data_IF_993778602515
#
_entry.id   IF_993778602515
#
_cell.length_a   1.000
_cell.length_b   1.000
_cell.length_c   1.000
_cell.angle_alpha   90.00
_cell.angle_beta   90.00
_cell.angle_gamma   90.00
#
_symmetry.space_group_name_H-M   'P 1'
#
loop_
_entity.id
_entity.type
_entity.pdbx_description
1 polymer ?
#
# COMPACT_ATOMS: atom_id res chain seq x y z
N UNK A 1 3.16 7.43 -13.60
CA UNK A 1 3.07 6.67 -12.13
C UNK A 1 2.14 6.90 -11.54
N UNK A 2 1.49 7.67 -11.03
CA UNK A 2 -0.26 7.74 -10.33
C UNK A 2 -1.05 6.94 -11.05
N UNK A 3 -1.15 7.44 -12.33
CA UNK A 3 -2.43 6.43 -13.19
C UNK A 3 -1.76 5.21 -13.28
N UNK A 4 -0.65 4.74 -13.25
CA UNK A 4 -0.16 3.23 -13.34
C UNK A 4 -0.81 2.30 -12.04
N UNK A 5 -0.54 2.88 -11.02
CA UNK A 5 -0.54 2.81 -9.56
C UNK A 5 -2.41 2.49 -9.63
N UNK A 6 -2.94 3.53 -9.77
CA UNK A 6 -4.74 3.28 -9.48
C UNK A 6 -5.11 2.33 -10.93
N UNK A 7 -4.92 2.30 -11.54
CA UNK A 7 -5.33 1.49 -12.94
C UNK A 7 -4.98 0.03 -12.95
N UNK A 8 -3.67 -0.03 -12.61
CA UNK A 8 -3.36 -1.06 -12.69
C UNK A 8 -2.29 -1.41 -11.39
N UNK A 9 -3.30 -1.66 -10.31
CA UNK A 9 -2.45 -2.27 -8.92
C UNK A 9 -1.64 -3.02 -8.97
N UNK A 10 -0.58 -3.12 -8.39
CA UNK A 10 0.62 -4.06 -8.28
C UNK A 10 1.11 -4.91 -9.76
N UNK A 11 0.71 -3.78 -10.47
CA UNK A 11 1.59 -3.80 -11.98
C UNK A 11 2.59 -2.95 -11.62
N UNK A 12 3.92 -3.88 -11.93
CA UNK A 12 5.28 -3.01 -12.15
C UNK A 12 6.02 -2.61 -13.22
N UNK A 13 5.29 -3.65 -14.30
CA UNK A 13 5.99 -3.73 -15.76
C UNK A 13 4.84 -3.75 -16.77
N UNK A 14 4.15 -2.87 -16.67
CA UNK A 14 3.11 -2.86 -17.65
C UNK A 14 3.39 -2.76 -18.96
N UNK A 15 2.88 -3.71 -20.22
CA UNK A 15 3.57 -2.85 -21.49
C UNK A 15 2.78 -1.71 -22.29
N UNK A 16 2.21 -1.25 -21.40
CA UNK A 16 1.99 0.94 -21.83
C UNK A 16 3.33 1.56 -21.48
N UNK A 17 4.05 1.33 -20.17
CA UNK A 17 5.01 1.99 -20.11
C UNK A 17 6.49 1.47 -21.10
N UNK A 18 6.56 0.32 -21.75
CA UNK A 18 7.01 0.23 -23.09
C UNK A 18 6.27 1.27 -23.79
N UNK A 19 7.34 2.10 -24.05
CA UNK A 19 7.20 3.13 -25.36
C UNK A 19 7.43 2.20 -26.23
N UNK A 20 6.56 2.11 -27.68
CA UNK A 20 6.57 1.61 -28.53
C UNK A 20 7.93 1.88 -29.44
N UNK A 21 9.10 1.06 -29.25
CA UNK A 21 10.00 1.37 -30.10
C UNK A 21 9.17 1.90 -31.68
N UNK A 22 10.26 3.70 -31.45
CA UNK A 22 9.04 4.32 -32.54
C UNK A 22 9.96 3.98 -33.76
N UNK A 23 9.22 2.84 -34.40
CA UNK A 23 9.92 2.22 -35.64
C UNK A 23 9.66 3.48 -36.86
N UNK A 24 10.77 4.35 -36.91
CA UNK A 24 10.71 5.73 -37.36
C UNK A 24 11.49 5.11 -39.05
N UNK A 25 12.00 3.60 -38.89
CA UNK A 25 12.07 3.50 -40.03
C UNK A 25 12.05 2.45 -40.42
N UNK A 26 10.49 1.70 -39.90
CA UNK A 26 10.23 0.38 -40.60
C UNK A 26 8.71 0.60 -41.36
N UNK A 27 8.51 0.09 -42.14
CA UNK A 27 7.05 0.22 -43.35
C UNK A 27 5.61 -0.04 -42.28
N UNK A 28 5.06 0.69 -42.25
CA UNK A 28 3.77 0.31 -41.44
C UNK A 28 3.26 -1.02 -41.75
N UNK A 29 3.55 -1.81 -40.85
CA UNK A 29 2.51 -2.85 -40.80
C UNK A 29 1.12 -3.44 -40.99
N UNK A 30 0.46 -3.87 -41.87
CA UNK A 30 -1.08 -4.18 -41.38
C UNK A 30 -1.35 -4.10 -39.75
N UNK A 31 -1.02 -4.19 -39.13
CA UNK A 31 -1.37 -4.09 -37.88
C UNK A 31 -1.12 -3.02 -37.64
N UNK A 32 -0.54 -1.88 -38.12
CA UNK A 32 -0.62 -0.33 -37.61
C UNK A 32 -1.69 -0.02 -38.11
N UNK A 33 -1.94 -0.48 -39.37
CA UNK A 33 -3.28 0.58 -40.01
C UNK A 33 -4.51 0.03 -39.32
N UNK A 34 -4.85 -1.74 -39.26
CA UNK A 34 -5.55 -2.43 -38.28
C UNK A 34 -5.99 -1.22 -36.89
N UNK A 35 -4.92 -0.93 -36.09
CA UNK A 35 -4.93 -0.40 -35.05
C UNK A 35 -5.30 1.38 -34.99
N UNK A 36 -5.14 1.72 -36.26
CA UNK A 36 -5.73 2.76 -36.57
C UNK A 36 -7.32 3.00 -36.68
N UNK A 37 -7.18 2.11 -37.34
CA UNK A 37 -8.80 2.03 -38.17
C UNK A 37 -10.20 1.46 -36.93
N UNK A 38 -9.41 0.47 -35.54
CA UNK A 38 -9.74 0.39 -34.38
C UNK A 38 -10.02 1.38 -33.21
N UNK A 39 -8.94 2.30 -33.55
CA UNK A 39 -8.95 3.82 -32.66
C UNK A 39 -10.34 4.72 -33.02
N UNK A 40 -10.36 4.82 -34.81
CA UNK A 40 -11.79 5.30 -35.31
C UNK A 40 -12.84 4.42 -34.26
N UNK A 41 -12.94 3.00 -34.56
CA UNK A 41 -14.12 2.26 -34.06
C UNK A 41 -14.59 2.72 -32.21
N UNK A 42 -13.12 2.66 -31.95
CA UNK A 42 -13.44 3.35 -30.14
C UNK A 42 -13.53 4.68 -30.00
N UNK A 43 -13.60 5.63 -31.00
CA UNK A 43 -13.98 7.25 -30.81
C UNK A 43 -15.59 7.04 -31.88
N UNK A 44 -16.20 6.16 -31.99
CA UNK A 44 -17.56 5.96 -32.27
C UNK A 44 -18.45 5.25 -30.95
N UNK A 45 -19.48 6.24 -31.09
CA UNK A 45 -19.84 5.84 -29.48
C UNK A 45 -21.18 4.97 -29.72
N UNK A 46 -21.57 4.66 -30.71
CA UNK A 46 -22.23 3.79 -30.68
C UNK A 46 -21.42 2.13 -30.94
N UNK A 47 -20.71 2.12 -31.44
CA UNK A 47 -19.93 0.64 -31.70
C UNK A 47 -18.93 0.71 -30.14
N UNK A 48 -18.45 1.54 -29.40
CA UNK A 48 -17.94 1.61 -27.91
C UNK A 48 -18.69 1.06 -26.99
N UNK A 49 -20.02 1.51 -27.08
CA UNK A 49 -21.29 1.05 -26.17
C UNK A 49 -21.32 -0.43 -26.33
N UNK A 50 -22.05 -0.58 -27.71
CA UNK A 50 -22.26 -2.07 -27.96
C UNK A 50 -20.44 -3.17 -27.60
N UNK A 51 -19.82 -2.73 -27.75
CA UNK A 51 -18.65 -3.41 -27.42
C UNK A 51 -18.56 -3.86 -26.06
N UNK A 52 -19.06 -2.98 -25.47
CA UNK A 52 -18.46 -3.01 -23.75
C UNK A 52 -19.97 -4.27 -23.52
N UNK A 53 -20.81 -3.55 -23.41
CA UNK A 53 -22.27 -4.88 -23.25
C UNK A 53 -21.91 -6.25 -23.82
N UNK A 54 -21.51 -6.11 -25.16
CA UNK A 54 -21.14 -7.42 -25.76
C UNK A 54 -19.69 -8.28 -25.15
N UNK A 55 -18.88 -7.57 -24.33
CA UNK A 55 -17.74 -8.10 -23.56
C UNK A 55 -18.83 -8.88 -22.06
N UNK A 56 -19.47 -7.49 -21.45
CA UNK A 56 -19.73 -7.80 -20.23
C UNK A 56 -20.79 -9.45 -20.68
N UNK A 57 -22.04 -9.38 -21.13
CA UNK A 57 -22.55 -11.14 -21.86
C UNK A 57 -22.16 -11.66 -21.53
N UNK A 58 -20.61 -12.20 -21.85
CA UNK A 58 -19.84 -13.29 -22.20
C UNK A 58 -19.85 -13.43 -21.07
N UNK A 59 -20.10 -15.00 -20.63
CA UNK A 59 -19.75 -15.85 -19.12
C UNK A 59 -18.57 -15.79 -18.49
N UNK A 60 -17.80 -16.19 -19.76
CA UNK A 60 -15.77 -16.43 -19.48
C UNK A 60 -15.19 -15.07 -19.23
N UNK A 61 -15.93 -13.56 -19.02
CA UNK A 61 -15.57 -12.33 -19.42
C UNK A 61 -15.49 -11.75 -17.75
N UNK A 62 -14.47 -12.35 -16.99
CA UNK A 62 -14.04 -12.04 -15.23
C UNK A 62 -14.21 -10.88 -14.98
N UNK A 63 -14.35 -10.80 -14.08
CA UNK A 63 -13.94 -9.41 -12.94
C UNK A 63 -12.60 -8.48 -12.98
N UNK A 64 -11.18 -9.74 -13.24
CA UNK A 64 -10.28 -9.19 -13.74
C UNK A 64 -10.26 -8.49 -14.83
N UNK A 65 -10.88 -9.38 -16.11
CA UNK A 65 -10.79 -8.77 -17.44
C UNK A 65 -12.00 -7.36 -17.86
N UNK A 66 -12.85 -7.28 -17.16
CA UNK A 66 -13.85 -6.05 -16.81
C UNK A 66 -12.77 -5.06 -16.85
N UNK A 67 -12.33 -5.19 -15.25
CA UNK A 67 -11.20 -3.94 -14.41
C UNK A 67 -10.25 -3.84 -15.55
N UNK A 68 -9.60 -4.95 -16.41
CA UNK A 68 -8.50 -4.64 -17.30
C UNK A 68 -8.71 -3.73 -18.24
N UNK A 69 -10.06 -3.88 -19.08
CA UNK A 69 -10.48 -3.55 -20.46
C UNK A 69 -11.27 -2.16 -19.76
N UNK A 70 -11.76 -2.21 -18.97
CA UNK A 70 -11.81 -0.40 -17.73
C UNK A 70 -10.85 0.43 -18.09
N UNK A 71 -9.10 -0.08 -17.33
CA UNK A 71 -8.45 0.58 -17.52
C UNK A 71 -7.72 0.69 -18.82
N UNK A 72 -7.96 -0.33 -19.45
CA UNK A 72 -7.12 0.22 -21.18
C UNK A 72 -8.03 1.02 -21.85
N UNK A 73 -9.37 1.26 -21.81
CA UNK A 73 -10.37 1.92 -22.23
C UNK A 73 -9.84 3.62 -21.72
N UNK A 74 -9.53 3.75 -20.26
CA UNK A 74 -9.55 4.91 -20.10
C UNK A 74 -8.23 5.68 -19.93
N UNK A 75 -7.33 4.81 -20.10
CA UNK A 75 -5.83 5.16 -21.13
C UNK A 75 -6.04 5.59 -22.29
N UNK A 76 -7.31 5.21 -23.40
CA UNK A 76 -7.03 5.58 -24.31
C UNK A 76 -7.37 6.56 -24.52
N UNK A 77 -8.63 6.91 -23.76
CA UNK A 77 -9.85 7.89 -23.81
C UNK A 77 -9.28 9.25 -22.61
N UNK A 78 -8.33 9.02 -21.76
CA UNK A 78 -7.80 10.12 -21.20
C UNK A 78 -7.90 11.52 -21.30
N UNK A 79 -7.34 11.66 -23.08
CA UNK A 79 -7.05 13.05 -23.64
C UNK A 79 -8.17 13.49 -24.23
N UNK A 80 -9.12 12.72 -24.06
CA UNK A 80 -10.91 12.72 -25.05
C UNK A 80 -11.58 12.96 -23.49
N UNK A 81 -11.67 13.24 -22.83
CA UNK A 81 -12.10 13.66 -21.44
C UNK A 81 -13.73 13.54 -21.67
N UNK A 82 -14.08 14.26 -22.67
CA UNK A 82 -15.46 15.29 -23.05
C UNK A 82 -16.32 13.96 -23.37
N UNK A 83 -15.46 12.94 -24.57
CA UNK A 83 -16.04 11.73 -25.36
C UNK A 83 -16.38 10.58 -24.04
N UNK A 84 -14.91 10.86 -23.21
CA UNK A 84 -15.49 9.57 -22.14
C UNK A 84 -16.46 9.82 -21.06
N UNK A 85 -16.57 10.77 -20.87
CA UNK A 85 -17.58 11.65 -19.80
C UNK A 85 -18.89 11.35 -20.15
N UNK A 86 -19.26 11.10 -21.46
CA UNK A 86 -20.43 11.28 -22.39
C UNK A 86 -20.48 9.50 -22.29
N UNK A 87 -19.61 8.54 -22.58
CA UNK A 87 -19.83 7.22 -22.52
C UNK A 87 -19.56 6.68 -21.17
N UNK A 88 -19.09 7.49 -20.22
CA UNK A 88 -19.33 7.15 -18.92
C UNK A 88 -20.99 7.00 -17.94
N UNK A 89 -21.20 8.62 -19.13
CA UNK A 89 -22.73 9.07 -18.40
C UNK A 89 -23.44 8.10 -19.61
N UNK A 90 -23.51 7.87 -20.04
CA UNK A 90 -24.75 6.53 -20.77
C UNK A 90 -24.19 5.16 -20.38
N UNK A 91 -23.18 4.74 -19.92
CA UNK A 91 -23.07 3.65 -19.26
C UNK A 91 -23.29 3.66 -17.63
N UNK A 92 -23.54 4.52 -16.99
CA UNK A 92 -24.00 4.50 -15.62
C UNK A 92 -25.47 4.83 -15.67
N UNK A 93 -25.99 5.76 -16.47
CA UNK A 93 -27.81 5.78 -16.44
C UNK A 93 -27.86 4.01 -16.64
N UNK A 94 -27.21 3.29 -17.73
CA UNK A 94 -27.98 2.03 -17.97
C UNK A 94 -27.76 1.10 -16.42
N UNK A 95 -26.40 1.79 -15.91
CA UNK A 95 -26.59 1.10 -14.52
C UNK A 95 -27.47 1.03 -13.82
N UNK A 96 -28.04 2.26 -13.57
CA UNK A 96 -28.87 2.49 -12.72
C UNK A 96 -30.28 2.06 -12.63
N UNK A 97 -30.90 2.38 -14.43
CA UNK A 97 -31.43 1.57 -15.05
C UNK A 97 -31.64 0.25 -14.47
N UNK A 98 -30.64 -0.43 -14.61
CA UNK A 98 -30.34 -2.09 -13.94
C UNK A 98 -31.13 -2.04 -12.67
N UNK A 99 -29.90 -1.26 -11.56
CA UNK A 99 -29.80 -1.07 -9.78
C UNK A 99 -31.38 -1.21 -9.54
N UNK A 100 -32.14 -0.28 -10.15
CA UNK A 100 -33.22 0.17 -9.50
C UNK A 100 -34.87 -1.20 -9.78
N UNK A 101 -34.45 -2.15 -10.88
CA UNK A 101 -35.30 -2.80 -11.05
C UNK A 101 -34.85 -3.95 -9.91
N UNK A 102 -33.80 -4.15 -8.70
CA UNK A 102 -33.38 -4.46 -8.10
C UNK A 102 -34.06 -4.53 -6.83
N UNK A 103 -34.34 -5.68 -5.94
CA UNK A 103 -34.78 -5.78 -4.61
C UNK A 103 -33.99 -4.78 -3.51
N UNK A 104 -32.60 -4.49 -3.95
CA UNK A 104 -31.62 -3.52 -3.40
C UNK A 104 -31.02 -2.41 -4.08
N UNK A 105 -31.85 -1.49 -4.85
CA UNK A 105 -31.27 -0.34 -5.34
C UNK A 105 -29.92 -0.25 -4.83
N UNK A 106 -29.79 0.64 -3.11
CA UNK A 106 -28.80 1.08 -2.55
C UNK A 106 -27.56 0.21 -2.53
N UNK A 107 -27.91 -0.81 -2.94
CA UNK A 107 -26.52 -1.65 -3.28
C UNK A 107 -25.65 -1.59 -4.60
N UNK A 108 -25.80 -0.68 -5.60
CA UNK A 108 -25.73 0.12 -6.42
C UNK A 108 -23.89 0.65 -6.12
N UNK A 109 -23.03 0.43 -6.99
CA UNK A 109 -21.62 0.75 -6.62
C UNK A 109 -20.99 0.53 -5.42
N UNK A 110 -21.56 -0.62 -4.63
CA UNK A 110 -20.90 -0.99 -3.74
C UNK A 110 -19.86 -1.68 -3.93
N UNK A 111 -19.08 -2.19 -4.96
CA UNK A 111 -18.42 -3.57 -5.68
C UNK A 111 -17.94 -2.95 -7.05
N UNK A 112 -16.65 -3.42 -7.22
CA UNK A 112 -16.89 -3.06 -8.47
C UNK A 112 -16.32 -4.86 -9.44
N UNK A 113 -17.90 -4.42 -9.86
CA UNK A 113 -18.12 -6.31 -10.80
C UNK A 113 -18.60 -5.89 -12.25
N UNK A 114 -18.81 -4.54 -12.75
CA UNK A 114 -18.87 -4.35 -13.84
C UNK A 114 -17.49 -3.11 -14.46
N UNK A 115 -17.56 -3.14 -16.08
CA UNK A 115 -16.61 -1.84 -16.89
C UNK A 115 -16.90 -0.66 -16.49
N UNK A 116 -18.47 -0.42 -16.33
CA UNK A 116 -18.62 1.00 -15.56
C UNK A 116 -18.27 1.48 -14.27
N UNK A 117 -17.93 0.35 -12.92
CA UNK A 117 -17.39 0.91 -11.89
C UNK A 117 -16.14 0.82 -12.20
N UNK A 118 -15.37 0.15 -12.62
CA UNK A 118 -14.16 0.74 -12.65
C UNK A 118 -13.77 1.33 -13.45
N UNK A 119 -14.24 1.95 -14.43
CA UNK A 119 -14.31 3.24 -15.78
C UNK A 119 -14.60 4.63 -14.74
N UNK A 120 -15.76 4.71 -13.99
CA UNK A 120 -15.98 5.65 -12.99
C UNK A 120 -14.37 5.54 -12.21
N UNK A 121 -14.04 4.65 -11.35
CA UNK A 121 -13.33 4.55 -10.54
C UNK A 121 -12.14 5.56 -11.24
N UNK A 122 -11.62 5.44 -12.09
CA UNK A 122 -10.63 5.63 -13.04
C UNK A 122 -10.49 6.92 -13.38
N UNK A 123 -11.73 7.61 -13.68
CA UNK A 123 -12.25 8.51 -14.57
C UNK A 123 -11.94 9.52 -12.92
N UNK A 124 -12.41 9.22 -11.95
CA UNK A 124 -12.67 10.05 -10.79
C UNK A 124 -11.33 10.44 -10.03
N UNK A 125 -10.22 9.06 -10.33
CA UNK A 125 -8.82 9.71 -10.09
C UNK A 125 -8.18 10.43 -11.16
N UNK A 126 -8.53 10.74 -12.49
CA UNK A 126 -8.34 11.50 -13.52
C UNK A 126 -8.49 12.97 -12.68
N UNK A 127 -9.72 12.86 -12.63
CA UNK A 127 -10.05 14.04 -12.25
C UNK A 127 -9.84 15.00 -11.23
N UNK A 128 -9.18 14.07 -9.62
CA UNK A 128 -9.37 14.26 -8.80
C UNK A 128 -7.52 14.65 -8.86
N UNK A 129 -7.05 13.77 -9.95
CA UNK A 129 -5.61 14.24 -9.37
C UNK A 129 -4.65 15.18 -8.90
N UNK A 130 -5.19 16.55 -9.88
CA UNK A 130 -4.90 17.53 -9.27
C UNK A 130 -5.07 18.37 -7.56
N UNK A 131 -6.53 17.94 -7.29
CA UNK A 131 -7.00 18.09 -5.91
C UNK A 131 -5.78 17.48 -4.87
N UNK A 132 -5.74 16.19 -5.57
CA UNK A 132 -4.87 15.37 -4.29
C UNK A 132 -3.47 16.05 -4.46
N UNK A 133 -2.76 16.73 -5.40
CA UNK A 133 -1.45 16.79 -5.43
C UNK A 133 -1.48 18.55 -5.25
N UNK A 134 -2.58 19.51 -4.97
CA UNK A 134 -2.12 20.41 -4.74
C UNK A 134 -3.07 21.26 -3.41
N UNK A 135 -3.93 20.23 -3.14
CA UNK A 135 -5.22 20.32 -2.13
C UNK A 135 -4.55 19.39 -0.56
N UNK A 136 -5.03 18.26 -1.03
CA UNK A 136 -5.67 17.03 -0.11
C UNK A 136 -4.54 16.35 0.31
N UNK A 137 -3.45 16.73 -1.14
CA UNK A 137 -2.53 15.35 -0.38
C UNK A 137 -1.37 16.00 0.79
N UNK A 138 -1.46 17.41 1.09
CA UNK A 138 -0.56 17.56 2.08
C UNK A 138 -1.20 17.06 3.51
N UNK A 139 -2.45 17.19 3.91
CA UNK A 139 -3.13 16.33 4.91
C UNK A 139 -3.02 14.90 5.26
N UNK A 140 -3.03 14.12 4.49
CA UNK A 140 -2.95 12.97 3.91
C UNK A 140 -1.50 12.50 3.94
N UNK A 141 -0.89 13.26 3.80
CA UNK A 141 0.91 12.91 4.03
C UNK A 141 0.91 13.36 5.74
N UNK A 142 0.58 14.35 6.02
CA UNK A 142 1.12 14.64 7.46
C UNK A 142 -0.02 13.70 8.25
N UNK A 143 -0.71 12.98 8.13
CA UNK A 143 -1.61 12.14 8.27
C UNK A 143 -0.62 10.38 8.90
N UNK A 144 0.03 9.81 7.61
CA UNK A 144 0.73 9.42 7.31
C UNK A 144 1.72 9.37 7.74
N UNK A 145 2.55 10.24 8.15
CA UNK A 145 3.87 10.34 8.98
C UNK A 145 3.56 10.75 10.11
N UNK A 146 2.42 11.57 11.18
CA UNK A 146 2.21 11.16 12.49
C UNK A 146 1.92 9.68 12.89
N UNK A 147 1.10 9.05 11.70
CA UNK A 147 0.90 7.37 12.14
C UNK A 147 2.60 6.95 12.49
N UNK A 148 2.92 7.47 11.54
CA UNK A 148 4.45 6.58 11.56
C UNK A 148 5.65 6.73 12.58
N UNK A 149 5.55 7.63 12.80
CA UNK A 149 6.21 8.65 13.19
C UNK A 149 6.06 8.22 15.37
N UNK A 150 4.51 8.40 15.36
CA UNK A 150 3.86 7.58 16.97
C UNK A 150 3.78 5.99 16.73
N UNK A 151 3.99 5.34 15.96
CA UNK A 151 4.64 3.94 16.23
C UNK A 151 5.74 3.67 16.28
N UNK A 152 6.69 4.22 15.64
CA UNK A 152 8.32 4.09 15.76
C UNK A 152 9.02 4.70 17.06
N UNK A 153 7.85 5.30 17.47
CA UNK A 153 8.89 5.82 18.62
C UNK A 153 8.63 4.89 19.88
N UNK A 154 7.55 4.01 19.78
CA UNK A 154 7.91 2.77 20.89
C UNK A 154 8.28 1.35 20.16
N UNK A 155 7.92 0.24 20.97
CA UNK A 155 8.63 -1.01 20.42
C UNK A 155 7.72 -1.28 19.63
N UNK A 156 8.50 -2.22 18.34
CA UNK A 156 8.18 -2.55 17.48
C UNK A 156 8.73 -4.06 16.86
N UNK A 157 8.11 -5.21 17.15
CA UNK A 157 8.48 -6.67 17.25
C UNK A 157 8.53 -6.52 15.18
N UNK A 158 9.93 -7.37 14.66
CA UNK A 158 10.72 -6.94 13.67
C UNK A 158 9.90 -8.17 12.64
N UNK A 159 9.36 -8.87 13.40
CA UNK A 159 8.77 -10.67 12.87
C UNK A 159 6.81 -10.05 12.95
N UNK A 160 6.75 -9.69 13.78
CA UNK A 160 4.81 -9.86 13.76
C UNK A 160 4.11 -8.74 13.68
N UNK A 161 4.94 -7.47 13.50
CA UNK A 161 5.01 -6.01 13.00
C UNK A 161 3.83 -5.35 14.64
N UNK A 162 3.89 -6.28 15.74
CA UNK A 162 2.82 -5.43 16.75
C UNK A 162 3.78 -4.76 17.58
N UNK A 163 3.09 -3.47 17.84
CA UNK A 163 3.24 -2.32 18.12
C UNK A 163 2.80 -1.95 19.88
N UNK A 164 3.63 -1.35 20.02
CA UNK A 164 2.87 -0.64 21.85
C UNK A 164 2.74 0.37 21.24
N UNK A 165 2.47 0.91 20.26
CA UNK A 165 1.61 2.52 20.17
C UNK A 165 0.99 1.84 18.85
N UNK A 166 -0.27 1.13 18.90
CA UNK A 166 -1.01 0.98 17.81
C UNK A 166 -1.95 1.37 17.85
N UNK A 167 -2.91 1.54 16.59
CA UNK A 167 -3.93 1.80 16.47
C UNK A 167 -5.71 0.48 16.08
N UNK A 168 -4.43 -0.56 15.90
CA UNK A 168 -5.37 -1.69 15.97
C UNK A 168 -5.05 -2.77 17.21
N UNK A 169 -5.96 -3.55 17.45
CA UNK A 169 -6.18 -4.15 19.39
C UNK A 169 -5.63 -5.51 18.77
N UNK A 170 -5.44 -5.87 17.15
CA UNK A 170 -4.75 -7.01 16.85
C UNK A 170 -3.05 -7.46 16.82
N UNK A 171 -2.79 -5.68 16.58
CA UNK A 171 -1.76 -5.54 16.24
C UNK A 171 -0.95 -4.77 17.36
N UNK A 172 -1.58 -4.89 18.38
CA UNK A 172 -0.93 -4.46 19.88
C UNK A 172 0.34 -5.29 20.61
N UNK A 173 1.26 -4.79 20.68
CA UNK A 173 2.17 -5.61 21.22
C UNK A 173 1.57 -5.50 23.15
N UNK A 174 1.70 -7.09 23.27
CA UNK A 174 1.50 -7.17 24.69
C UNK A 174 2.39 -7.25 26.02
N UNK A 175 3.60 -7.69 25.01
CA UNK A 175 4.34 -8.14 26.01
C UNK A 175 5.10 -6.80 26.72
N UNK A 176 5.59 -7.27 27.93
CA UNK A 176 6.28 -6.15 28.63
C UNK A 176 7.62 -6.28 28.28
N UNK A 177 8.67 -5.16 27.68
CA UNK A 177 9.70 -5.31 26.90
C UNK A 177 10.19 -4.35 27.50
N UNK A 178 11.47 -4.27 28.76
CA UNK A 178 12.21 -3.38 28.80
C UNK A 178 13.08 -2.54 28.08
N UNK A 179 13.54 -1.23 27.91
CA UNK A 179 14.28 -1.10 26.65
C UNK A 179 14.48 1.08 27.35
N UNK A 180 15.71 0.97 26.58
CA UNK A 180 16.61 2.25 26.82
C UNK A 180 16.68 3.05 25.11
N UNK A 181 16.97 4.31 25.48
CA UNK A 181 16.87 5.26 24.20
C UNK A 181 18.01 5.29 23.71
N UNK A 182 19.05 5.09 22.48
CA UNK A 182 20.22 5.79 22.21
C UNK A 182 19.75 6.82 21.35
N UNK A 183 20.61 7.50 21.47
CA UNK A 183 21.04 9.01 20.38
C UNK A 183 22.08 8.25 20.23
N UNK A 184 22.03 8.49 18.04
CA UNK A 184 22.99 8.03 17.63
C UNK A 184 23.18 9.17 16.76
N UNK A 185 24.44 9.57 16.40
CA UNK A 185 25.22 10.30 15.73
C UNK A 185 25.75 10.01 14.54
N UNK A 186 24.72 10.26 13.43
CA UNK A 186 25.61 10.16 11.86
C UNK A 186 26.63 10.60 11.70
N UNK A 187 27.77 10.11 10.68
CA UNK A 187 28.34 10.28 10.37
C UNK A 187 28.93 9.93 8.91
N UNK A 188 28.66 10.62 8.09
CA UNK A 188 28.80 10.09 6.33
C UNK A 188 30.28 11.12 5.86
N UNK A 189 31.10 10.87 4.70
CA UNK A 189 31.82 11.87 4.44
C UNK A 189 31.95 12.43 3.69
N UNK A 190 30.10 12.30 2.84
CA UNK A 190 30.00 13.58 1.77
C UNK A 190 28.76 14.55 2.58
N UNK A 191 28.78 14.57 4.00
CA UNK A 191 27.62 15.51 4.26
C UNK A 191 28.01 16.07 5.69
N UNK A 192 28.27 17.70 5.33
CA UNK A 192 28.62 18.67 6.11
C UNK A 192 27.83 18.83 7.65
N UNK A 193 26.24 18.18 7.62
CA UNK A 193 25.57 18.34 8.30
C UNK A 193 25.34 16.94 9.52
N UNK A 194 25.38 17.73 10.56
CA UNK A 194 25.53 17.01 12.07
C UNK A 194 23.95 16.31 12.47
N UNK A 195 23.81 14.63 11.24
CA UNK A 195 22.64 14.53 11.76
C UNK A 195 22.76 13.39 12.82
N UNK A 196 20.97 13.82 13.35
CA UNK A 196 21.22 12.28 15.07
C UNK A 196 20.06 12.14 14.55
N UNK A 197 20.09 10.91 15.12
CA UNK A 197 18.99 10.13 15.09
C UNK A 197 18.47 9.28 16.85
N UNK A 198 17.00 9.43 17.34
CA UNK A 198 16.84 8.69 18.44
C UNK A 198 16.05 7.23 18.27
N UNK A 199 16.71 6.40 18.73
CA UNK A 199 16.39 5.06 18.90
C UNK A 199 15.91 4.10 19.92
N UNK A 200 15.64 2.74 19.93
CA UNK A 200 15.10 2.09 20.83
C UNK A 200 16.73 0.68 20.74
N UNK A 201 17.14 0.47 21.79
CA UNK A 201 18.33 -0.29 22.17
C UNK A 201 17.75 -1.57 21.83
N UNK A 202 16.40 -2.06 21.82
CA UNK A 202 15.84 -3.16 21.26
C UNK A 202 15.17 -3.02 19.79
N UNK A 203 15.70 -2.15 19.19
CA UNK A 203 15.32 -1.94 17.55
C UNK A 203 16.41 -3.02 16.87
N UNK A 204 16.03 -3.68 16.03
CA UNK A 204 16.62 -4.44 15.03
C UNK A 204 17.58 -3.73 14.27
N UNK A 205 18.63 -4.50 13.91
CA UNK A 205 19.66 -3.74 12.89
C UNK A 205 18.81 -3.28 11.42
N UNK A 206 17.85 -3.52 10.86
CA UNK A 206 17.18 -3.46 9.91
C UNK A 206 16.20 -1.91 10.43
N UNK A 207 15.60 -1.82 11.55
CA UNK A 207 15.02 -0.80 12.08
C UNK A 207 15.91 0.25 11.76
N UNK A 208 16.82 0.15 12.99
CA UNK A 208 17.65 0.94 13.24
C UNK A 208 18.34 1.66 11.59
N UNK A 209 18.49 0.65 10.76
CA UNK A 209 19.29 1.47 9.14
C UNK A 209 17.71 2.33 8.60
N UNK A 210 16.91 1.60 8.66
CA UNK A 210 16.00 2.64 8.24
C UNK A 210 15.35 3.42 9.10
N UNK A 211 15.38 3.92 10.03
CA UNK A 211 15.02 5.11 11.00
C UNK A 211 16.34 6.17 10.53
N UNK A 212 17.42 5.34 10.07
CA UNK A 212 18.44 6.41 9.92
C UNK A 212 18.38 6.85 8.48
N UNK A 213 18.11 6.14 7.39
CA UNK A 213 17.65 6.41 6.01
C UNK A 213 16.69 7.94 6.11
N UNK A 214 15.74 7.61 7.16
CA UNK A 214 14.45 8.34 7.05
C UNK A 214 14.81 9.90 7.92
N UNK A 215 16.12 10.10 8.70
CA UNK A 215 16.83 10.84 8.62
C UNK A 215 17.39 12.07 7.94
N UNK A 216 18.19 10.73 7.27
CA UNK A 216 19.49 11.23 5.84
C UNK A 216 18.48 11.54 4.97
N UNK A 217 17.27 11.51 4.70
CA UNK A 217 16.74 11.55 3.59
C UNK A 217 15.37 12.09 3.51
N UNK A 218 15.44 12.68 4.52
CA UNK A 218 13.75 13.11 5.28
C UNK A 218 13.31 13.92 3.81
N UNK A 219 13.72 14.69 2.83
CA UNK A 219 13.38 15.47 1.98
C UNK A 219 13.36 14.82 0.26
N UNK A 220 13.87 13.57 0.26
CA UNK A 220 14.23 12.60 -0.72
C UNK A 220 13.03 11.66 -0.78
N UNK A 221 12.33 11.79 -2.25
CA UNK A 221 11.13 10.79 -2.15
C UNK A 221 11.69 9.66 -2.04
N UNK A 222 11.06 8.55 -1.66
CA UNK A 222 11.40 7.07 -1.56
C UNK A 222 11.88 6.46 -2.39
N UNK A 223 11.27 6.30 -3.88
CA UNK A 223 12.21 5.63 -4.79
C UNK A 223 13.47 6.44 -4.96
N UNK A 224 14.01 7.31 -4.98
CA UNK A 224 15.34 7.87 -4.46
C UNK A 224 16.00 7.60 -3.43
N UNK A 225 16.18 7.28 -2.87
CA UNK A 225 16.31 6.32 -1.40
C UNK A 225 17.15 5.34 -1.92
N UNK A 226 18.47 5.09 -0.84
CA UNK A 226 19.13 4.00 -1.23
C UNK A 226 17.84 3.04 -0.32
N UNK A 227 18.35 1.69 -0.73
CA UNK A 227 17.33 0.48 0.20
C UNK A 227 17.97 -0.31 1.23
N UNK A 228 17.34 0.09 2.57
CA UNK A 228 18.07 -0.62 3.46
C UNK A 228 18.76 -2.10 3.28
N UNK A 229 18.52 -2.47 2.66
CA UNK A 229 19.05 -3.80 1.96
C UNK A 229 20.46 -3.61 0.71
N UNK A 230 20.65 -2.48 0.70
CA UNK A 230 21.89 -1.95 0.04
C UNK A 230 22.90 -1.15 0.74
N UNK A 231 22.21 -1.24 2.29
CA UNK A 231 23.44 -0.83 3.07
C UNK A 231 23.49 -1.55 4.12
N UNK A 232 24.96 -1.30 5.04
CA UNK A 232 25.89 -1.70 5.62
C UNK A 232 25.43 -1.08 7.39
N UNK A 233 25.32 -1.05 8.28
CA UNK A 233 25.75 -0.05 9.46
C UNK A 233 27.17 -0.04 10.44
N UNK A 234 27.75 0.52 10.19
CA UNK A 234 28.94 0.72 10.98
C UNK A 234 28.71 1.47 12.37
N UNK A 235 29.32 0.44 13.12
CA UNK A 235 29.44 1.10 14.70
C UNK A 235 30.65 1.83 14.71
N UNK A 236 31.18 2.98 15.01
CA UNK A 236 32.77 3.61 15.32
C UNK A 236 32.98 3.32 16.86
N UNK A 237 33.17 2.50 17.21
CA UNK A 237 33.40 2.26 19.23
C UNK A 237 34.86 2.99 19.21
N UNK A 238 34.90 3.34 20.22
CA UNK A 238 36.19 4.35 20.44
C UNK A 238 37.45 3.78 20.74
N UNK A 239 38.61 4.22 20.25
CA UNK A 239 39.63 3.92 19.82
C UNK A 239 40.06 3.29 18.34
N UNK A 240 39.04 4.12 17.64
CA UNK A 240 39.57 3.74 16.17
C UNK A 240 38.85 2.17 15.46
N UNK A 241 38.00 1.63 16.26
CA UNK A 241 37.30 0.26 16.04
C UNK A 241 36.04 0.62 15.08
N UNK A 242 36.34 -0.52 14.13
CA UNK A 242 35.06 0.03 13.42
C UNK A 242 34.35 -1.71 13.48
N UNK A 243 32.94 -1.54 13.35
CA UNK A 243 32.25 -3.03 13.43
C UNK A 243 30.80 -2.77 13.08
N UNK A 244 30.81 -3.60 11.96
CA UNK A 244 29.79 -3.93 10.54
C UNK A 244 28.71 -4.68 11.35
N UNK A 245 27.31 -3.81 12.23
CA UNK A 245 25.90 -4.31 13.09
C UNK A 245 25.25 -4.97 11.97
N UNK A 246 24.49 -6.18 11.88
CA UNK A 246 23.77 -7.15 11.10
C UNK A 246 22.61 -7.52 11.95
N UNK A 247 21.08 -8.08 11.44
CA UNK A 247 20.31 -8.47 11.91
C UNK A 247 20.70 -10.10 12.16
N UNK A 248 21.89 -10.50 11.83
CA UNK A 248 21.97 -11.98 12.00
C UNK A 248 23.46 -11.94 11.48
N UNK A 249 24.05 -12.57 12.44
CA UNK A 249 25.57 -12.94 12.29
C UNK A 249 26.38 -13.82 13.14
N UNK A 250 27.84 -14.57 13.22
CA UNK A 250 28.37 -14.93 13.99
C UNK A 250 27.99 -15.04 15.43
N UNK A 251 27.17 -13.78 16.11
CA UNK A 251 27.41 -13.68 17.44
C UNK A 251 25.90 -13.61 17.65
N UNK A 252 24.85 -14.39 16.64
CA UNK A 252 23.73 -14.38 16.74
C UNK A 252 22.85 -15.24 18.40
N UNK A 253 22.59 -14.73 18.99
CA UNK A 253 22.04 -16.37 20.23
C UNK A 253 20.92 -17.03 19.43
N UNK A 254 21.59 -18.55 19.49
CA UNK A 254 20.23 -19.41 19.42
C UNK A 254 20.47 -20.14 20.58
N UNK A 255 19.04 -20.49 20.99
CA UNK A 255 18.55 -21.31 22.25
C UNK A 255 17.14 -21.99 21.48
N UNK A 256 17.13 -23.62 21.66
CA UNK A 256 16.02 -24.58 21.58
C UNK A 256 15.40 -24.07 19.86
N UNK A 257 16.61 -24.17 18.71
CA UNK A 257 16.09 -24.18 17.81
C UNK A 257 15.54 -22.53 17.38
N UNK A 258 15.91 -21.61 18.29
CA UNK A 258 15.42 -19.62 17.98
C UNK A 258 16.46 -19.16 17.88
N UNK A 259 16.51 -18.68 16.95
CA UNK A 259 17.27 -17.32 16.73
C UNK A 259 16.68 -16.21 16.81
N UNK A 260 17.34 -15.42 18.52
CA UNK A 260 17.00 -14.34 18.38
C UNK A 260 17.54 -13.22 17.08
N UNK A 261 16.71 -11.81 16.63
CA UNK A 261 17.28 -10.76 15.49
C UNK A 261 18.07 -10.33 16.37
N UNK A 262 19.61 -9.54 16.29
CA UNK A 262 20.50 -9.25 16.57
C UNK A 262 19.27 -7.56 16.82
N UNK A 263 19.92 -6.96 17.84
CA UNK A 263 19.66 -5.79 18.14
C UNK A 263 20.84 -4.56 18.50
N UNK A 264 20.57 -2.94 19.13
CA UNK A 264 21.35 -2.31 19.45
C UNK A 264 22.02 -3.05 20.77
N UNK A 265 21.00 -3.29 21.65
CA UNK A 265 21.61 -4.31 23.36
C UNK A 265 21.92 -5.35 22.96
N UNK A 266 21.80 -5.64 21.94
CA UNK A 266 22.72 -7.55 21.77
C UNK A 266 24.12 -6.78 21.35
N UNK A 267 24.48 -6.00 20.76
CA UNK A 267 25.32 -5.55 20.59
C UNK A 267 26.65 -4.72 21.78
N UNK A 268 25.88 -4.68 22.59
CA UNK A 268 25.94 -3.69 24.00
C UNK A 268 26.19 -2.19 23.67
N UNK A 269 25.10 -1.81 22.48
CA UNK A 269 25.64 -0.30 22.45
C UNK A 269 24.61 0.60 23.49
N UNK A 270 25.35 1.76 24.08
CA UNK A 270 24.33 2.15 24.99
C UNK A 270 24.19 3.92 24.72
N UNK A 271 23.11 4.47 25.39
CA UNK A 271 22.81 5.65 25.75
C UNK A 271 22.91 6.89 24.52
N UNK A 272 24.13 6.80 23.41
CA UNK A 272 24.90 7.30 22.19
C UNK A 272 26.08 6.64 21.89
N UNK A 273 25.85 6.86 20.47
CA UNK A 273 26.37 5.91 19.79
C UNK A 273 26.82 6.80 18.43
N UNK A 274 28.10 6.60 17.69
CA UNK A 274 28.26 6.83 16.51
C UNK A 274 28.16 5.86 15.22
N UNK A 275 27.52 6.16 14.09
CA UNK A 275 27.08 5.64 13.24
C UNK A 275 27.63 6.16 12.03
N UNK A 276 27.58 4.83 10.82
CA UNK A 276 27.70 5.24 9.65
C UNK A 276 27.08 4.49 8.61
N UNK A 277 26.91 4.82 7.67
CA UNK A 277 25.82 3.79 6.47
C UNK A 277 27.05 3.18 5.96
N UNK A 278 27.10 2.25 5.02
CA UNK A 278 28.45 2.13 4.39
C UNK A 278 27.69 1.28 2.89
N UNK A 279 27.59 1.89 1.94
CA UNK A 279 27.01 1.48 0.31
C UNK A 279 27.99 -0.01 0.38
N UNK A 280 26.50 -1.32 0.36
CA UNK A 280 27.46 -2.44 -0.09
C UNK A 280 27.90 -2.67 -1.27
N UNK A 281 29.17 -2.94 -1.74
CA UNK A 281 29.73 -2.94 -3.24
C UNK A 281 29.34 -4.51 -3.53
N UNK A 282 28.63 -4.05 -4.59
CA UNK A 282 28.41 -5.78 -5.08
C UNK A 282 30.03 -6.46 -5.63
N UNK A 283 30.11 -7.58 -5.05
CA UNK A 283 31.59 -7.97 -5.58
C UNK A 283 31.19 -8.88 -6.82
N UNK A 284 31.45 -8.03 -7.94
CA UNK A 284 31.21 -8.53 -9.27
C UNK A 284 31.72 -9.55 -10.01
N UNK A 285 31.58 -10.79 -9.53
CA UNK A 285 31.64 -11.67 -10.54
C UNK A 285 30.44 -12.28 -11.28
N UNK A 286 29.32 -11.36 -11.59
CA UNK A 286 28.43 -11.99 -12.98
C UNK A 286 27.84 -10.97 -13.13
N UNK A 287 28.24 -10.06 -14.09
CA UNK A 287 27.60 -9.33 -14.73
C UNK A 287 27.87 -9.39 -16.53
N UNK A 288 26.88 -9.54 -16.99
CA UNK A 288 26.25 -9.34 -18.34
C UNK A 288 24.67 -9.75 -18.43
N UNK A 289 23.87 -8.54 -18.69
CA UNK A 289 22.75 -8.79 -19.31
C UNK A 289 21.58 -8.75 -18.16
N UNK A 290 21.09 -7.49 -17.57
CA UNK A 290 20.06 -6.56 -17.50
C UNK A 290 19.68 -5.94 -16.29
N UNK A 291 19.85 -4.87 -16.95
CA UNK A 291 19.47 -3.48 -15.72
C UNK A 291 17.76 -3.43 -15.64
N UNK A 292 17.08 -4.42 -15.14
CA UNK A 292 16.01 -4.52 -14.50
C UNK A 292 15.97 -4.85 -13.25
N UNK A 293 15.95 -3.77 -12.42
CA UNK A 293 15.93 -3.61 -11.22
C UNK A 293 14.69 -4.04 -10.97
N UNK A 294 15.00 -5.95 -10.61
CA UNK A 294 14.02 -6.25 -9.70
C UNK A 294 13.46 -6.11 -8.48
N UNK A 295 12.52 -5.05 -8.53
CA UNK A 295 11.65 -4.26 -7.47
C UNK A 295 11.03 -5.93 -6.81
N UNK A 296 11.90 -6.63 -5.79
CA UNK A 296 11.55 -7.25 -4.84
C UNK A 296 10.63 -6.90 -3.17
N UNK A 297 9.34 -6.29 -3.46
CA UNK A 297 8.71 -6.72 -1.89
C UNK A 297 9.41 -5.94 -0.75
N UNK A 298 8.97 -4.56 -1.19
CA UNK A 298 8.32 -4.39 -0.13
C UNK A 298 6.88 -4.68 -0.04
N UNK A 299 6.85 -5.95 1.57
CA UNK A 299 5.67 -6.32 1.69
C UNK A 299 4.71 -5.66 2.24
N UNK A 300 3.99 -4.53 1.03
CA UNK A 300 2.88 -4.17 1.37
C UNK A 300 1.67 -5.23 1.20
N UNK A 301 1.69 -6.05 2.44
CA UNK A 301 0.82 -7.61 2.44
C UNK A 301 -1.16 -6.43 2.61
N UNK A 302 -1.50 -6.80 1.35
CA UNK A 302 -3.07 -7.00 1.45
C UNK A 302 -3.61 -7.25 2.74
N UNK A 303 -4.57 -6.34 3.61
CA UNK A 303 -5.08 -7.05 4.56
C UNK A 303 -6.59 -7.56 4.22
N UNK A 304 -6.25 -9.11 3.90
CA UNK A 304 -7.18 -10.18 3.62
C UNK A 304 -6.49 -11.08 3.78
N UNK A 305 -6.63 -12.31 5.20
CA UNK A 305 -6.29 -13.59 5.31
C UNK A 305 -5.05 -13.68 6.61
N UNK A 306 -4.95 -14.73 6.76
CA UNK A 306 -3.78 -15.07 7.56
C UNK A 306 -2.65 -15.59 6.74
N UNK A 307 -1.98 -15.51 6.65
CA UNK A 307 -1.00 -16.19 5.78
C UNK A 307 -0.05 -17.14 6.60
N UNK A 308 -0.69 -18.57 5.88
CA UNK A 308 0.16 -19.57 6.13
C UNK A 308 1.63 -19.86 6.27
N UNK A 309 2.39 -19.88 6.79
CA UNK A 309 4.09 -20.17 6.64
C UNK A 309 4.36 -20.81 5.49
N UNK A 310 5.11 -19.70 4.06
CA UNK A 310 5.67 -20.32 3.17
C UNK A 310 6.63 -21.72 3.79
N UNK A 311 6.09 -22.75 3.76
CA UNK A 311 7.34 -23.94 4.01
C UNK A 311 7.88 -24.35 2.17
N UNK A 312 8.80 -23.48 1.76
CA UNK A 312 9.22 -24.10 0.69
C UNK A 312 10.49 -24.97 1.27
N UNK A 313 10.64 -25.67 0.42
CA UNK A 313 12.34 -27.35 0.45
C UNK A 313 11.77 -27.85 1.68
N UNK A 314 10.58 -28.93 1.45
CA UNK A 314 11.04 -30.49 1.91
C UNK A 314 12.38 -30.66 1.34
N UNK A 315 13.08 -30.62 1.41
CA UNK A 315 13.93 -32.09 1.01
C UNK A 315 15.61 -31.43 1.35
N UNK A 316 15.79 -31.45 3.00
CA UNK A 316 17.03 -31.39 3.40
C UNK A 316 16.84 -31.80 5.08
N UNK A 317 17.32 -32.84 5.70
CA UNK A 317 16.78 -32.99 6.91
C UNK A 317 17.20 -32.21 8.57
N UNK A 318 16.95 -30.54 7.92
CA UNK A 318 17.81 -29.46 8.64
C UNK A 318 16.83 -28.62 8.72
N UNK A 319 15.82 -28.40 9.99
CA UNK A 319 14.99 -27.71 10.07
C UNK A 319 15.67 -26.26 10.20
N UNK A 320 15.52 -25.45 9.67
CA UNK A 320 16.40 -23.78 9.37
C UNK A 320 15.64 -23.17 11.17
N UNK A 321 16.49 -22.63 12.11
CA UNK A 321 16.25 -22.67 13.22
C UNK A 321 14.99 -21.34 12.92
N UNK A 322 13.97 -21.09 14.16
CA UNK A 322 12.96 -20.47 13.92
C UNK A 322 13.40 -18.93 14.35
N UNK A 323 12.71 -17.77 13.36
CA UNK A 323 13.95 -16.54 14.37
C UNK A 323 12.29 -15.54 14.59
N UNK A 324 12.38 -15.04 16.18
CA UNK A 324 12.19 -14.53 16.58
C UNK A 324 12.73 -12.87 16.94
N UNK A 325 11.44 -11.77 16.97
CA UNK A 325 12.62 -10.49 17.80
C UNK A 325 12.19 -10.04 19.16
N UNK A 326 11.21 -9.91 19.98
CA UNK A 326 10.50 -9.35 20.89
C UNK A 326 9.79 -10.56 21.41
N UNK A 327 8.78 -11.15 20.97
CA UNK A 327 7.85 -11.67 21.34
C UNK A 327 8.57 -13.19 20.91
N UNK A 328 8.47 -14.14 21.07
CA UNK A 328 8.73 -15.67 20.74
C UNK A 328 7.08 -16.03 20.90
N UNK A 329 6.69 -15.96 19.30
CA UNK A 329 4.96 -17.27 18.64
C UNK A 329 5.41 -18.20 19.62
N UNK A 330 4.06 -17.93 19.96
CA UNK A 330 3.79 -18.86 20.94
C UNK A 330 2.98 -20.47 19.75
N UNK A 331 3.75 -21.40 19.71
CA UNK A 331 3.70 -22.65 18.53
C UNK A 331 3.13 -23.84 19.74
N UNK A 332 1.94 -23.87 20.18
CA UNK A 332 1.84 -24.71 20.85
C UNK A 332 2.51 -26.35 20.68
N UNK A 333 3.59 -26.93 21.56
CA UNK A 333 4.04 -28.21 20.95
C UNK A 333 3.29 -29.00 20.62
N UNK A 334 1.80 -29.16 20.77
CA UNK A 334 1.04 -29.97 20.68
C UNK A 334 0.61 -30.16 19.03
N UNK A 335 0.89 -28.88 18.33
CA UNK A 335 0.35 -29.37 17.26
C UNK A 335 1.85 -29.51 15.86
N UNK A 336 2.61 -29.78 16.43
CA UNK A 336 3.69 -30.59 15.32
C UNK A 336 3.20 -32.35 15.18
N UNK A 337 2.52 -32.55 15.72
CA UNK A 337 2.13 -33.83 16.20
C UNK A 337 0.57 -34.26 15.42
N UNK A 338 -0.31 -33.48 14.89
CA UNK A 338 -1.61 -33.76 14.26
C UNK A 338 -1.43 -33.43 12.93
N UNK A 339 -0.85 -34.07 11.71
CA UNK A 339 -1.57 -33.99 10.73
C UNK A 339 -3.40 -34.95 10.41
N UNK A 340 -4.07 -33.32 10.85
CA UNK A 340 -5.67 -33.93 10.57
C UNK A 340 -6.16 -32.95 11.52
N UNK A 341 -5.94 -31.80 11.46
CA UNK A 341 -7.19 -31.13 12.09
C UNK A 341 -7.35 -29.66 11.23
N UNK A 342 -8.11 -29.66 10.11
CA UNK A 342 -8.78 -28.74 9.46
C UNK A 342 -10.42 -28.49 11.08
N UNK A 343 -10.29 -26.98 11.09
CA UNK A 343 -11.35 -26.25 11.89
C UNK A 343 -11.31 -25.96 13.24
N UNK A 344 -10.25 -25.19 13.78
CA UNK A 344 -10.44 -24.58 14.48
C UNK A 344 -9.91 -22.78 14.44
N UNK A 345 -10.52 -21.99 13.45
CA UNK A 345 -10.05 -20.85 13.19
C UNK A 345 -10.95 -20.05 14.33
N UNK A 346 -10.49 -19.47 14.86
CA UNK A 346 -10.09 -17.86 16.00
C UNK A 346 -12.06 -18.09 16.21
N UNK A 347 -12.61 -18.94 17.30
CA UNK A 347 -13.21 -18.49 17.88
C UNK A 347 -12.36 -17.79 19.57
N UNK A 348 -11.51 -16.56 18.80
CA UNK A 348 -11.35 -15.41 20.10
C UNK A 348 -12.92 -14.99 20.59
N UNK A 349 -13.11 -15.82 21.20
CA UNK A 349 -14.34 -15.06 22.33
C UNK A 349 -14.19 -13.83 22.33
N UNK A 350 -14.87 -12.89 22.41
CA UNK A 350 -14.46 -11.03 22.50
C UNK A 350 -14.43 -10.95 24.14
N UNK A 351 -13.30 -11.19 24.65
CA UNK A 351 -12.88 -11.02 26.22
C UNK A 351 -12.85 -9.40 26.14
N UNK A 352 -13.46 -8.81 26.84
CA UNK A 352 -13.17 -7.84 26.96
C UNK A 352 -11.31 -7.29 27.09
N UNK A 353 -11.04 -6.13 26.26
CA UNK A 353 -9.22 -5.95 26.34
C UNK A 353 -9.29 -5.14 27.83
N UNK A 354 -7.79 -5.93 28.18
CA UNK A 354 -7.65 -5.18 29.36
C UNK A 354 -7.26 -3.62 29.42
N UNK A 355 -7.91 -3.10 30.18
CA UNK A 355 -7.51 -1.89 30.12
C UNK A 355 -6.58 -1.12 30.33
N UNK A 356 -4.98 -1.36 30.38
CA UNK A 356 -4.01 -1.34 30.61
C UNK A 356 -3.77 -0.86 28.90
N UNK A 357 -4.38 -1.95 27.77
CA UNK A 357 -4.44 -2.35 26.85
C UNK A 357 -5.09 -1.07 25.59
N UNK A 358 -6.43 -1.03 26.39
CA UNK A 358 -7.58 0.02 25.90
C UNK A 358 -6.78 1.58 25.98
N UNK A 359 -5.93 1.79 27.57
CA UNK A 359 -5.74 3.08 27.42
C UNK A 359 -4.29 3.34 26.35
N UNK A 360 -3.32 2.54 25.94
CA UNK A 360 -2.88 2.67 25.04
C UNK A 360 -2.93 3.09 23.76
N UNK A 361 -4.27 2.18 23.46
CA UNK A 361 -4.80 2.41 22.50
C UNK A 361 -5.57 3.72 21.90
N UNK A 362 -6.25 4.05 23.44
CA UNK A 362 -6.60 5.56 23.51
C UNK A 362 -5.80 6.62 23.23
N UNK A 363 -4.35 6.54 24.11
CA UNK A 363 -3.41 7.74 23.81
C UNK A 363 -3.05 7.46 23.02
N UNK A 364 -2.55 6.43 21.90
CA UNK A 364 -2.26 6.92 20.33
C UNK A 364 -3.32 6.85 19.28
N UNK A 365 -4.75 6.78 19.88
CA UNK A 365 -6.13 7.53 19.03
C UNK A 365 -5.65 9.30 19.41
N UNK A 366 -5.55 9.76 20.46
CA UNK A 366 -5.52 11.10 21.04
C UNK A 366 -4.61 11.68 20.28
N UNK A 367 -3.11 11.45 20.22
CA UNK A 367 -1.72 11.84 19.39
C UNK A 367 -2.13 12.24 17.94
N UNK A 368 -2.83 11.03 17.29
CA UNK A 368 -3.26 11.19 16.22
C UNK A 368 -4.55 11.70 15.54
N UNK A 369 -5.25 11.83 16.42
CA UNK A 369 -6.79 12.62 16.21
C UNK A 369 -6.54 14.06 15.10
N UNK A 370 -5.53 15.21 15.91
CA UNK A 370 -5.77 16.10 15.13
C UNK A 370 -5.68 15.78 13.34
N UNK A 371 -4.04 14.98 13.29
CA UNK A 371 -4.33 14.89 11.76
C UNK A 371 -5.34 14.14 11.08
N UNK A 372 -6.08 13.42 12.09
CA UNK A 372 -7.01 12.52 10.82
C UNK A 372 -8.00 13.66 11.16
N UNK A 373 -8.63 14.34 11.67
CA UNK A 373 -9.41 15.57 11.80
C UNK A 373 -9.38 16.39 10.78
N UNK A 374 -8.15 16.98 10.35
CA UNK A 374 -7.50 17.66 9.62
C UNK A 374 -7.88 16.85 8.17
N UNK A 375 -7.31 15.95 7.95
CA UNK A 375 -7.29 14.95 6.47
C UNK A 375 -9.12 14.71 6.77
N UNK A 376 -9.78 14.31 7.03
CA UNK A 376 -10.89 14.24 7.04
C UNK A 376 -12.06 15.86 6.80
N UNK A 377 -11.87 16.65 7.23
CA UNK A 377 -12.15 18.21 7.27
C UNK A 377 -11.87 18.56 5.87
N UNK A 378 -10.35 18.28 5.25
CA UNK A 378 -9.64 18.61 3.83
C UNK A 378 -11.00 17.83 2.94
N UNK A 379 -11.52 16.29 3.19
CA UNK A 379 -11.56 15.91 1.72
C UNK A 379 -13.52 15.70 1.70
N UNK A 380 -14.21 16.17 2.75
CA UNK A 380 -15.35 16.01 3.05
C UNK A 380 -16.05 17.02 2.90
N UNK A 381 -15.12 18.37 3.23
CA UNK A 381 -15.96 19.73 3.02
C UNK A 381 -15.43 20.05 1.96
N UNK A 382 -17.27 20.43 1.57
CA UNK A 382 -16.83 21.36 -0.01
C UNK A 382 -16.70 22.58 0.15
N UNK A 383 -15.54 23.09 -1.19
CA UNK A 383 -14.39 24.28 -1.08
C UNK A 383 -14.66 24.40 -2.69
N UNK A 384 -14.07 25.35 -3.16
CA UNK A 384 -13.99 25.66 -4.86
C UNK A 384 -12.52 25.02 -4.83
N UNK A 385 -11.99 24.46 -4.21
CA UNK A 385 -10.74 23.28 -5.36
C UNK A 385 -11.71 22.28 -5.93
N UNK A 386 -12.56 21.62 -5.16
CA UNK A 386 -13.13 20.37 -5.39
C UNK A 386 -13.69 20.60 -6.99
N UNK A 387 -13.01 19.19 -7.75
CA UNK A 387 -13.19 19.62 -9.15
C UNK A 387 -14.53 19.03 -9.63
N UNK A 388 -15.13 20.09 -10.59
CA UNK A 388 -16.58 19.99 -11.36
C UNK A 388 -16.85 18.88 -11.11
N UNK A 389 -16.37 17.46 -11.94
CA UNK A 389 -16.62 16.26 -11.79
C UNK A 389 -17.31 15.56 -10.73
N UNK A 390 -16.90 16.04 -9.40
CA UNK A 390 -17.82 15.53 -8.03
C UNK A 390 -18.61 16.16 -8.46
N UNK A 391 -18.88 16.93 -8.63
CA UNK A 391 -20.60 17.90 -8.68
C UNK A 391 -21.65 17.16 -9.92
N UNK A 392 -20.62 17.29 -11.13
CA UNK A 392 -21.18 16.34 -11.96
C UNK A 392 -22.02 15.27 -11.51
N UNK A 393 -21.19 14.24 -10.89
CA UNK A 393 -21.41 12.85 -10.74
C UNK A 393 -22.64 13.08 -10.09
N UNK A 394 -22.27 13.77 -8.73
CA UNK A 394 -23.64 13.86 -7.61
C UNK A 394 -24.88 14.75 -8.35
N UNK A 395 -25.03 15.35 -9.14
CA UNK A 395 -26.01 15.59 -10.45
C UNK A 395 -26.68 14.72 -10.98
N UNK A 396 -25.96 14.13 -11.69
CA UNK A 396 -26.04 12.76 -12.24
C UNK A 396 -26.93 11.92 -11.46
N UNK A 397 -26.52 11.70 -10.09
CA UNK A 397 -27.50 10.48 -9.18
C UNK A 397 -28.65 10.82 -8.83
N UNK A 398 -28.76 12.47 -8.53
CA UNK A 398 -29.96 12.97 -8.17
C UNK A 398 -30.95 13.18 -9.53
N UNK A 399 -30.85 13.45 -10.19
CA UNK A 399 -31.34 13.37 -11.54
C UNK A 399 -31.89 12.44 -12.33
N UNK A 400 -30.92 10.94 -12.10
CA UNK A 400 -31.56 9.46 -11.98
C UNK A 400 -32.51 8.94 -11.10
N UNK A 401 -32.03 9.52 -9.41
CA UNK A 401 -32.96 9.01 -8.62
C UNK A 401 -34.05 10.18 -8.97
N UNK A 402 -34.20 11.29 -9.22
CA UNK A 402 -35.94 11.97 -9.56
C UNK A 402 -36.22 11.21 -10.69
N UNK A 403 -36.22 11.37 -11.91
CA UNK A 403 -36.67 10.41 -13.07
C UNK A 403 -37.06 8.85 -12.73
N UNK A 404 -36.71 7.99 -11.32
CA UNK A 404 -37.34 6.75 -11.22
C UNK A 404 -37.80 7.21 -10.12
N UNK A 405 -38.23 8.09 -9.80
CA UNK A 405 -39.39 8.61 -8.50
C UNK A 405 -38.90 7.63 -7.09
N UNK A 406 -37.55 7.90 -6.84
CA UNK A 406 -36.99 7.47 -5.76
C UNK A 406 -37.05 8.54 -4.67
N UNK A 407 -37.84 8.17 -3.82
CA UNK A 407 -38.43 9.29 -2.56
C UNK A 407 -37.06 8.62 -1.53
N UNK A 408 -36.87 7.66 -1.24
CA UNK A 408 -36.15 7.11 -0.25
C UNK A 408 -34.63 8.00 -0.05
N UNK A 409 -34.04 9.07 0.90
CA UNK A 409 -32.96 9.84 0.51
C UNK A 409 -31.95 8.82 0.42
N UNK A 410 -31.82 7.52 1.51
CA UNK A 410 -30.69 6.54 2.22
C UNK A 410 -30.10 6.23 1.21
N UNK A 411 -31.18 5.71 0.04
CA UNK A 411 -30.75 5.08 -1.05
C UNK A 411 -29.63 6.03 -2.21
N UNK A 412 -30.00 7.43 -2.53
CA UNK A 412 -29.13 8.24 -3.13
C UNK A 412 -27.90 8.36 -2.75
N UNK A 413 -28.21 8.45 -1.11
CA UNK A 413 -26.57 8.79 -0.26
C UNK A 413 -26.06 7.91 -0.27
N UNK A 414 -26.63 6.29 -0.65
CA UNK A 414 -25.64 4.79 -0.40
C UNK A 414 -25.46 5.41 -1.75
N UNK A 415 -25.85 5.97 -3.05
CA UNK A 415 -24.74 5.83 -4.46
C UNK A 415 -23.70 6.90 -4.27
N UNK A 416 -24.10 7.85 -3.80
CA UNK A 416 -22.74 8.87 -3.49
C UNK A 416 -21.90 8.40 -3.02
N UNK A 417 -22.03 7.90 -2.02
CA UNK A 417 -20.60 7.44 -0.91
C UNK A 417 -19.94 6.44 -1.30
N UNK A 418 -20.72 5.49 -2.29
CA UNK A 418 -20.85 4.25 -2.79
C UNK A 418 -19.93 4.52 -4.27
N UNK A 419 -20.44 5.87 -5.21
CA UNK A 419 -19.69 6.13 -5.77
C UNK A 419 -18.29 6.88 -5.88
N UNK A 420 -17.81 7.60 -4.56
CA UNK A 420 -16.90 8.51 -4.31
C UNK A 420 -16.05 8.13 -3.22
N UNK A 421 -16.63 8.88 -1.80
CA UNK A 421 -15.64 7.97 -0.66
C UNK A 421 -15.06 6.67 -0.46
N UNK A 422 -16.17 6.13 -0.55
CA UNK A 422 -15.93 4.27 -0.52
C UNK A 422 -15.04 3.91 -1.83
N UNK A 423 -14.92 4.36 -2.43
CA UNK A 423 -14.15 3.99 -3.92
C UNK A 423 -13.45 4.65 -4.15
N UNK A 424 -12.61 5.91 -3.85
CA UNK A 424 -11.95 6.87 -4.28
C UNK A 424 -10.61 7.08 -2.63
N UNK A 425 -11.88 6.84 -1.47
CA UNK A 425 -10.82 7.29 -0.27
C UNK A 425 -10.34 5.79 0.39
N UNK A 426 -11.12 4.53 -0.10
CA UNK A 426 -10.56 3.41 0.89
C UNK A 426 -9.40 2.70 -0.53
N UNK A 427 -9.48 3.10 -1.64
CA UNK A 427 -8.61 2.33 -3.01
C UNK A 427 -7.68 3.17 -3.19
N UNK A 428 -7.46 4.76 -3.10
CA UNK A 428 -6.00 5.82 -3.19
C UNK A 428 -5.74 6.08 -2.01
N UNK A 429 -6.01 5.81 -0.93
CA UNK A 429 -5.10 6.43 0.43
C UNK A 429 -4.92 5.12 1.42
#
# INVERSE_FOLDING_TARGET
>A
SFIMKVFFPGVSDHPILNTPKMRMNSPRTNYDIAMVQFDHLINNKIFLLTFIDTLEAQKSFNIRDKVNVASLLMIVLMNKMEYATDILKCLLLRLIDKSVMTKHPQLMLRRTESVVEKMLTNYMAICMYNYLKEYAGSSLFLLFKAIKHQIEKGLVDAITHDARYSLSEEKLLREQVDHNFVNLHIVQDDLDDKVQCKVLDCDTITQVKSKILDALFKNTPHSLRLAVNDVDLEWRHGRGGHLTLQDEDLTTKSINNWKRLNTLAHYGVKESAVMSLIARQNDGYNMNYSKQASYHNCYYINNTQPHIIMNGDIESGLQQPRVYHLVKPMIDDHLLNVKNAQLSSHERTHKAIPEIFLTRLLATKGTIQKFVDDFFATILTVNDELPPAVKWLFDLLDDAARRHGIADPEIVHAWKSNSLPLRYANFNF
#
